data_IF_343838907085
#
_entry.id   IF_343838907085
#
_cell.length_a   1.000
_cell.length_b   1.000
_cell.length_c   1.000
_cell.angle_alpha   90.00
_cell.angle_beta   90.00
_cell.angle_gamma   90.00
#
_symmetry.space_group_name_H-M   'P 1'
#
loop_
_entity.id
_entity.type
_entity.pdbx_description
1 polymer ?
#
# COMPACT_ATOMS: atom_id res chain seq x y z
N UNK A 1 -5.16 -14.95 22.23
CA UNK A 1 -5.60 -14.05 23.07
C UNK A 1 -5.16 -12.79 21.51
N UNK A 2 -6.22 -12.91 20.50
CA UNK A 2 -5.65 -11.99 19.12
C UNK A 2 -6.68 -11.05 18.62
N UNK A 3 -7.69 -10.04 20.15
CA UNK A 3 -8.52 -10.16 19.04
C UNK A 3 -9.36 -9.07 19.46
N UNK A 4 -8.00 -8.25 20.46
CA UNK A 4 -8.37 -6.97 20.72
C UNK A 4 -7.81 -5.47 20.25
N UNK A 5 -6.94 -5.23 19.42
CA UNK A 5 -5.97 -4.13 19.29
C UNK A 5 -6.11 -4.13 17.40
N UNK A 6 -7.50 -4.29 17.36
CA UNK A 6 -7.98 -3.28 15.60
C UNK A 6 -9.50 -2.64 16.23
N UNK A 7 -9.80 -2.21 17.40
CA UNK A 7 -10.98 -1.60 18.05
C UNK A 7 -11.35 -0.11 17.43
N UNK A 8 -9.78 0.72 16.85
CA UNK A 8 -10.49 2.04 16.30
C UNK A 8 -9.79 1.98 14.74
N UNK A 9 -9.57 0.51 14.03
CA UNK A 9 -10.19 0.84 13.03
C UNK A 9 -11.04 0.18 12.40
N UNK A 10 -11.64 1.35 11.47
CA UNK A 10 -12.75 1.44 10.89
C UNK A 10 -12.70 0.17 9.35
N UNK A 11 -13.33 -0.84 9.42
CA UNK A 11 -13.14 -1.94 7.82
C UNK A 11 -13.90 -1.09 7.28
N UNK A 12 -13.22 -0.74 6.16
CA UNK A 12 -13.99 0.38 4.90
C UNK A 12 -14.19 -0.69 3.88
N UNK A 13 -13.42 -1.81 3.27
CA UNK A 13 -13.78 -2.81 2.08
C UNK A 13 -12.97 -3.74 1.82
N UNK A 14 -13.81 -4.70 1.35
CA UNK A 14 -12.53 -6.00 0.77
C UNK A 14 -12.21 -5.54 -0.31
N UNK A 15 -11.53 -5.88 -1.01
CA UNK A 15 -10.79 -6.14 -2.30
C UNK A 15 -10.77 -7.59 -2.70
N UNK A 16 -11.33 -8.05 -3.45
CA UNK A 16 -11.28 -9.79 -4.02
C UNK A 16 -11.01 -9.27 -5.68
N UNK A 17 -9.71 -10.50 -5.90
CA UNK A 17 -9.92 -10.31 -7.53
C UNK A 17 -8.86 -11.61 -7.81
N UNK A 18 -8.01 -12.14 -9.23
CA UNK A 18 -7.57 -13.22 -9.40
C UNK A 18 -6.56 -12.95 -8.76
N UNK A 19 -5.91 -11.93 -8.33
CA UNK A 19 -4.38 -11.49 -8.03
C UNK A 19 -4.42 -11.11 -6.94
N UNK A 20 -5.42 -10.36 -5.62
CA UNK A 20 -5.85 -9.80 -4.43
C UNK A 20 -6.83 -10.31 -3.77
N UNK A 21 -6.40 -10.92 -2.44
CA UNK A 21 -7.69 -10.79 -1.69
C UNK A 21 -7.06 -10.32 0.10
N UNK A 22 -7.42 -8.85 -0.07
CA UNK A 22 -7.23 -7.56 0.99
C UNK A 22 -8.48 -7.23 1.59
N UNK A 23 -8.37 -6.86 3.04
CA UNK A 23 -9.12 -6.10 3.60
C UNK A 23 -8.23 -4.93 3.86
N UNK A 24 -9.14 -3.71 3.25
CA UNK A 24 -8.52 -2.48 3.82
C UNK A 24 -9.08 -1.98 5.46
N UNK A 25 -8.44 -1.38 5.95
CA UNK A 25 -8.76 -0.68 7.10
C UNK A 25 -8.52 0.44 6.89
N UNK A 26 -9.06 1.48 7.70
CA UNK A 26 -9.31 2.94 7.51
C UNK A 26 -9.38 3.65 9.41
N UNK A 27 -7.76 4.36 9.52
CA UNK A 27 -8.05 4.90 10.92
C UNK A 27 -8.95 6.34 10.85
N UNK A 28 -8.71 6.80 12.14
CA UNK A 28 -9.92 7.91 12.32
C UNK A 28 -9.37 9.41 11.46
N UNK A 29 -8.15 9.51 11.44
CA UNK A 29 -7.23 10.23 10.68
C UNK A 29 -7.56 10.11 9.46
N UNK A 30 -7.81 9.08 8.56
CA UNK A 30 -8.20 9.07 7.09
C UNK A 30 -7.19 7.73 6.46
N UNK A 31 -6.16 7.54 7.06
CA UNK A 31 -4.93 7.13 6.81
C UNK A 31 -5.37 5.53 6.64
N UNK A 32 -5.49 4.59 5.72
CA UNK A 32 -5.56 3.15 4.98
C UNK A 32 -4.26 2.65 5.00
N UNK A 33 -4.94 1.19 5.62
CA UNK A 33 -4.11 0.32 5.70
C UNK A 33 -4.32 -1.38 5.12
N UNK A 34 -4.02 -1.93 4.96
CA UNK A 34 -4.35 -3.08 4.06
C UNK A 34 -3.99 -4.53 4.91
N UNK A 35 -4.90 -5.84 5.09
CA UNK A 35 -4.34 -7.19 5.44
C UNK A 35 -5.02 -8.06 4.31
N UNK A 36 -4.31 -9.34 4.32
CA UNK A 36 -4.67 -10.14 3.24
C UNK A 36 -2.97 -10.50 2.46
N UNK A 37 -3.70 -10.93 1.43
CA UNK A 37 -2.83 -11.73 0.48
C UNK A 37 -2.86 -11.23 -0.90
N UNK A 38 -1.61 -10.81 -1.46
CA UNK A 38 -1.80 -10.30 -2.75
C UNK A 38 -0.60 -11.24 -3.77
N UNK A 39 -0.73 -11.66 -4.57
CA UNK A 39 -0.19 -12.71 -6.19
C UNK A 39 0.19 -11.36 -6.71
N UNK A 40 1.33 -11.76 -7.44
CA UNK A 40 2.24 -10.97 -8.35
C UNK A 40 1.54 -11.59 -9.94
N UNK A 41 1.16 -10.87 -10.50
CA UNK A 41 0.35 -11.11 -12.33
C UNK A 41 1.49 -12.10 -12.86
N UNK A 42 3.10 -11.27 -12.77
CA UNK A 42 4.02 -11.72 -13.74
C UNK A 42 5.13 -12.70 -13.01
N UNK A 43 5.27 -12.89 -11.59
CA UNK A 43 5.90 -13.62 -11.25
C UNK A 43 5.41 -14.54 -10.34
N UNK A 44 3.91 -14.43 -10.37
CA UNK A 44 3.06 -15.48 -9.21
C UNK A 44 4.18 -16.04 -8.20
N UNK A 45 4.42 -15.12 -7.38
CA UNK A 45 4.86 -14.73 -6.40
C UNK A 45 3.69 -14.30 -5.55
N UNK A 46 3.73 -15.12 -4.09
CA UNK A 46 2.69 -14.14 -3.10
C UNK A 46 3.28 -13.56 -2.22
N UNK A 47 2.31 -12.32 -1.40
CA UNK A 47 3.02 -11.40 -0.43
C UNK A 47 1.87 -10.92 0.28
N UNK A 48 1.93 -11.84 2.03
CA UNK A 48 1.33 -11.34 3.09
C UNK A 48 1.46 -10.05 3.17
N UNK A 49 0.12 -9.14 3.47
CA UNK A 49 -0.08 -7.69 4.05
C UNK A 49 -0.72 -8.31 5.63
N UNK A 50 0.29 -7.25 6.71
CA UNK A 50 -0.22 -7.67 7.47
C UNK A 50 0.17 -5.95 8.53
N UNK A 51 -1.17 -5.83 9.26
CA UNK A 51 -1.23 -4.93 10.04
C UNK A 51 -0.92 -5.31 11.75
N UNK A 52 0.07 -4.20 12.18
CA UNK A 52 0.50 -4.47 13.55
C UNK A 52 0.34 -3.17 14.74
N UNK A 53 -0.21 -3.32 15.66
CA UNK A 53 -0.17 -2.14 16.43
C UNK A 53 1.20 -1.85 16.97
N UNK A 54 1.31 -0.41 16.92
CA UNK A 54 2.13 0.37 17.69
C UNK A 54 2.30 0.63 18.78
N UNK A 55 3.22 -0.36 19.97
CA UNK A 55 2.39 0.00 21.10
C UNK A 55 3.56 0.95 22.30
N UNK A 56 3.96 1.70 21.84
CA UNK A 56 4.89 2.93 22.23
C UNK A 56 3.91 4.07 23.31
N UNK A 57 3.77 4.35 24.47
CA UNK A 57 2.86 5.26 24.50
C UNK A 57 2.91 6.61 24.32
N UNK A 58 3.44 7.14 23.61
CA UNK A 58 3.72 8.47 23.15
C UNK A 58 2.61 8.25 21.75
N UNK A 59 2.40 7.33 21.16
CA UNK A 59 1.57 7.29 19.62
C UNK A 59 0.70 5.79 19.45
N UNK A 60 -0.39 5.98 19.55
CA UNK A 60 -1.38 5.03 19.24
C UNK A 60 -1.18 4.73 17.47
N UNK A 61 -0.50 3.87 17.12
CA UNK A 61 -0.53 3.93 15.42
C UNK A 61 -0.65 2.26 14.59
N UNK A 62 -0.28 2.39 13.79
CA UNK A 62 -0.51 1.26 12.84
C UNK A 62 1.00 0.76 11.95
N UNK A 63 1.34 -0.27 11.96
CA UNK A 63 2.58 -0.40 10.94
C UNK A 63 2.16 -1.74 9.62
N UNK A 64 2.10 -0.80 8.73
CA UNK A 64 1.76 -2.28 7.30
C UNK A 64 3.20 -2.96 7.34
N UNK A 65 3.27 -3.82 6.97
CA UNK A 65 3.85 -4.91 6.61
C UNK A 65 3.49 -5.09 5.31
N UNK A 66 4.03 -5.00 4.42
CA UNK A 66 3.86 -5.66 3.05
C UNK A 66 4.65 -6.79 2.58
N UNK A 67 5.19 -7.95 3.36
CA UNK A 67 6.19 -9.22 3.07
C UNK A 67 6.85 -8.49 2.19
N UNK A 68 7.98 -7.38 1.53
CA UNK A 68 8.50 -7.28 0.57
C UNK A 68 8.41 -7.05 -0.94
N UNK A 69 7.22 -6.72 -0.92
CA UNK A 69 6.18 -6.63 -1.86
C UNK A 69 6.62 -5.35 -2.68
N UNK A 70 7.20 -4.09 -2.11
CA UNK A 70 7.59 -3.12 -2.70
C UNK A 70 9.23 -3.59 -3.19
N UNK A 71 9.47 -4.62 -2.61
CA UNK A 71 10.89 -4.80 -3.00
C UNK A 71 11.04 -5.19 -4.66
N UNK A 72 9.76 -6.27 -4.32
CA UNK A 72 9.85 -7.25 -5.74
C UNK A 72 8.96 -6.35 -6.81
N UNK A 73 8.19 -5.18 -6.86
CA UNK A 73 7.83 -4.12 -7.39
C UNK A 73 9.28 -3.22 -8.15
N UNK A 74 10.06 -3.26 -7.18
CA UNK A 74 11.35 -2.35 -7.90
C UNK A 74 11.88 -3.66 -8.60
N UNK A 75 12.32 -4.35 -8.50
CA UNK A 75 12.91 -5.08 -9.22
C UNK A 75 11.74 -5.83 -10.62
N UNK A 76 10.78 -5.99 -10.54
CA UNK A 76 10.01 -6.31 -11.36
C UNK A 76 9.84 -5.17 -12.74
N UNK A 77 10.07 -4.69 -13.83
CA UNK A 77 10.09 -3.94 -14.55
C UNK A 77 8.84 -3.71 -15.26
N UNK A 78 8.05 -4.61 -15.17
CA UNK A 78 6.48 -4.36 -15.82
C UNK A 78 5.46 -3.60 -14.68
N UNK A 79 5.92 -3.53 -13.75
CA UNK A 79 5.39 -2.88 -12.24
C UNK A 79 5.92 -1.21 -12.98
N UNK A 80 6.67 -0.74 -13.83
CA UNK A 80 6.82 0.88 -14.13
C UNK A 80 5.50 1.17 -14.98
N UNK A 81 5.21 0.32 -15.57
CA UNK A 81 3.76 1.00 -16.15
C UNK A 81 2.87 1.04 -15.35
N UNK A 82 2.29 0.85 -14.44
CA UNK A 82 1.66 1.51 -12.88
C UNK A 82 1.77 2.49 -12.33
N UNK A 83 3.12 2.18 -11.84
CA UNK A 83 3.68 3.69 -10.84
C UNK A 83 5.12 3.90 -10.86
N UNK A 84 5.55 4.80 -11.06
CA UNK A 84 7.08 4.67 -10.19
C UNK A 84 7.23 5.73 -8.69
N UNK A 85 8.48 5.37 -8.39
CA UNK A 85 8.98 5.90 -7.51
C UNK A 85 9.81 7.36 -7.88
N UNK A 86 9.47 8.36 -7.01
CA UNK A 86 10.38 9.67 -7.45
C UNK A 86 10.91 10.47 -5.61
N UNK A 87 11.96 10.58 -5.79
CA UNK A 87 12.72 11.29 -4.62
C UNK A 87 12.75 12.49 -5.00
N UNK A 88 11.45 13.65 -4.39
CA UNK A 88 11.85 14.84 -4.37
C UNK A 88 12.13 15.79 -3.42
N UNK A 89 12.76 16.85 -3.26
CA UNK A 89 13.21 17.72 -2.34
C UNK A 89 12.09 18.12 -1.38
N UNK A 90 12.07 18.10 0.01
CA UNK A 90 11.22 18.67 0.60
C UNK A 90 10.92 20.95 0.05
N UNK A 91 12.26 21.00 -0.06
CA UNK A 91 12.29 22.40 -0.70
C UNK A 91 13.74 22.49 -1.60
N UNK A 92 13.75 23.33 -2.57
CA UNK A 92 14.83 23.81 -2.92
C UNK A 92 16.18 24.00 -2.27
N UNK A 93 16.21 23.89 -1.02
CA UNK A 93 17.51 24.22 -0.04
C UNK A 93 17.23 23.03 1.10
N UNK A 94 16.33 21.92 0.83
CA UNK A 94 16.42 20.67 2.05
C UNK A 94 16.80 19.69 1.78
N UNK A 95 17.74 19.05 2.29
CA UNK A 95 18.65 17.86 2.16
C UNK A 95 17.64 16.50 2.83
N UNK A 96 16.25 16.46 2.89
CA UNK A 96 15.73 15.95 3.10
C UNK A 96 14.48 15.61 1.46
N UNK A 97 15.52 14.71 1.77
CA UNK A 97 14.09 13.87 0.06
C UNK A 97 12.88 13.19 0.95
N UNK A 98 12.19 13.28 0.07
CA UNK A 98 11.04 12.63 0.25
C UNK A 98 10.84 11.32 -1.05
N UNK A 99 10.14 10.51 -0.74
CA UNK A 99 9.66 9.51 -1.48
C UNK A 99 8.19 10.06 -1.90
N UNK A 100 8.19 9.83 -3.20
CA UNK A 100 6.80 10.14 -3.99
C UNK A 100 6.00 8.69 -4.47
N UNK A 101 5.75 8.53 -4.77
CA UNK A 101 4.70 6.91 -5.33
C UNK A 101 4.19 7.64 -6.37
N UNK A 102 4.04 7.77 -7.74
CA UNK A 102 3.20 8.48 -9.02
C UNK A 102 2.63 7.17 -9.66
N UNK A 103 1.57 7.55 -9.90
CA UNK A 103 0.89 6.52 -10.85
C UNK A 103 1.10 6.96 -12.58
N UNK A 104 1.61 5.93 -13.11
CA UNK A 104 1.81 5.91 -14.73
C UNK A 104 0.92 6.19 -15.78
N UNK A 105 -0.57 5.97 -14.81
CA UNK A 105 -1.70 5.84 -15.74
C UNK A 105 -2.34 7.35 -15.89
N UNK A 106 -2.27 7.97 -14.98
CA UNK A 106 -3.39 9.33 -14.67
C UNK A 106 -2.61 10.40 -13.77
N UNK A 107 -1.06 9.80 -13.09
CA UNK A 107 -0.20 11.00 -12.74
C UNK A 107 -0.81 10.94 -11.45
N UNK A 108 -1.84 10.81 -11.03
CA UNK A 108 -1.99 10.57 -9.10
C UNK A 108 -0.43 10.38 -8.31
N UNK A 109 -0.32 11.09 -7.27
CA UNK A 109 0.81 11.24 -6.31
C UNK A 109 0.48 11.48 -4.73
N UNK A 110 1.55 10.66 -4.62
CA UNK A 110 1.14 9.93 -3.22
C UNK A 110 2.22 9.70 -2.17
N UNK A 111 3.01 10.08 -1.42
CA UNK A 111 3.48 9.76 -0.15
C UNK A 111 3.85 8.14 0.53
N UNK A 112 2.46 7.83 0.25
CA UNK A 112 2.38 6.51 1.18
C UNK A 112 2.31 5.32 0.07
N UNK A 113 2.81 4.27 -0.25
CA UNK A 113 2.92 3.12 -0.86
C UNK A 113 1.46 2.68 -0.84
N UNK A 114 0.94 2.35 0.28
CA UNK A 114 -0.33 1.75 0.52
C UNK A 114 -1.02 2.55 -0.55
N UNK A 115 -1.58 4.03 -0.14
CA UNK A 115 -2.13 4.61 -0.87
C UNK A 115 -2.16 4.79 -2.24
N UNK A 116 -0.85 4.53 -2.52
CA UNK A 116 -0.82 4.44 -4.49
C UNK A 116 -1.46 2.92 -4.91
N UNK A 117 -1.17 2.02 -4.06
CA UNK A 117 -1.93 0.37 -4.25
C UNK A 117 -3.55 0.64 -4.54
N UNK A 118 -3.96 1.16 -3.06
CA UNK A 118 -5.48 1.43 -3.48
C UNK A 118 -5.53 2.09 -4.25
N UNK A 119 -5.05 3.24 -5.00
CA UNK A 119 -5.43 3.72 -5.98
C UNK A 119 -5.52 2.84 -7.09
N UNK A 120 -4.56 2.47 -7.34
CA UNK A 120 -4.05 1.33 -8.91
C UNK A 120 -4.93 0.10 -8.67
N UNK A 121 -5.53 -0.41 -7.74
CA UNK A 121 -6.54 -1.19 -7.72
C UNK A 121 -7.79 -0.60 -7.70
N UNK A 122 -8.30 0.18 -7.26
CA UNK A 122 -10.12 1.07 -7.47
C UNK A 122 -10.19 1.57 -8.74
N UNK A 123 -9.22 2.49 -9.16
CA UNK A 123 -8.96 3.12 -10.49
C UNK A 123 -9.07 2.77 -11.30
N UNK A 124 -7.70 1.78 -11.69
CA UNK A 124 -7.42 1.69 -12.82
C UNK A 124 -7.52 -0.88 -12.89
N UNK A 125 -7.90 -0.97 -11.45
CA UNK A 125 -8.37 -2.11 -11.64
C UNK A 125 -7.08 -2.94 -11.69
N UNK A 126 -6.20 -2.40 -11.18
CA UNK A 126 -4.66 -3.57 -11.03
C UNK A 126 -5.04 -4.08 -9.80
N UNK A 127 -5.10 -5.34 -10.32
CA UNK A 127 -4.60 -7.16 -9.46
C UNK A 127 -6.22 -7.65 -9.64
N UNK A 128 -7.08 -6.61 -9.72
CA UNK A 128 -8.83 -6.75 -9.96
C UNK A 128 -9.18 -7.29 -10.72
N UNK A 129 -8.83 -6.78 -11.92
CA UNK A 129 -9.83 -7.18 -13.19
C UNK A 129 -8.69 -7.88 -13.82
N UNK A 130 -9.03 -8.98 -14.87
CA UNK A 130 -8.36 -9.27 -16.37
C UNK A 130 -8.02 -8.43 -17.44
N UNK A 131 -6.65 -7.53 -17.16
CA UNK A 131 -6.06 -7.13 -18.42
C UNK A 131 -5.96 -7.70 -20.18
#
# INVERSE_FOLDING_TARGET
MSSVILSNLKTSKSVKGEFVDIVVFTTSNGVKYIQGVIKCPYTNKEFNFKVTPHDDQARLGFIQHDGGFLEHCRKVEKYREWFVERAESYSRNSFHKRKLYICSKCGFKTTRYIDMLIHLMNVHGFLVNKS
#
